data_IF_605502426287
#
_entry.id   IF_605502426287
#
_cell.length_a   1.000
_cell.length_b   1.000
_cell.length_c   1.000
_cell.angle_alpha   90.00
_cell.angle_beta   90.00
_cell.angle_gamma   90.00
#
_symmetry.space_group_name_H-M   'P 1'
#
loop_
_entity.id
_entity.type
_entity.pdbx_description
1 polymer ?
#
# COMPACT_ATOMS: atom_id res chain seq x y z
N UNK A 1 10.74 -2.37 -8.37
CA UNK A 1 10.26 -3.72 -6.98
C UNK A 1 10.95 -4.92 -7.07
N UNK A 2 12.21 -5.17 -7.17
CA UNK A 2 12.83 -5.66 -8.23
C UNK A 2 12.37 -7.43 -7.62
N UNK A 3 11.61 -7.84 -6.46
CA UNK A 3 11.48 -9.45 -6.06
C UNK A 3 10.17 -9.65 -5.93
N UNK A 4 9.42 -9.77 -7.06
CA UNK A 4 7.70 -10.13 -6.89
C UNK A 4 7.32 -11.03 -5.99
N UNK A 5 8.12 -12.14 -6.36
CA UNK A 5 8.01 -13.61 -5.78
C UNK A 5 8.08 -13.61 -4.09
N UNK A 6 9.33 -13.03 -3.62
CA UNK A 6 9.19 -12.84 -2.35
C UNK A 6 8.52 -11.91 -2.00
N UNK A 7 7.66 -10.71 -2.50
CA UNK A 7 6.74 -9.80 -1.93
C UNK A 7 5.19 -10.51 -1.78
N UNK A 8 4.83 -11.47 -2.71
CA UNK A 8 3.99 -12.43 -3.25
C UNK A 8 4.09 -13.24 -1.65
N UNK A 9 5.30 -14.12 -1.55
CA UNK A 9 5.21 -14.94 -0.40
C UNK A 9 5.39 -14.12 0.92
N UNK A 10 5.61 -12.94 1.04
CA UNK A 10 5.13 -12.26 2.36
C UNK A 10 3.80 -11.99 2.77
N UNK A 11 3.32 -11.66 1.74
CA UNK A 11 1.71 -11.02 1.73
C UNK A 11 0.93 -12.60 2.40
N UNK A 12 1.31 -13.68 1.55
CA UNK A 12 0.77 -14.97 2.03
C UNK A 12 0.56 -15.17 3.26
N UNK A 13 2.55 -15.03 3.70
CA UNK A 13 2.57 -15.17 5.16
C UNK A 13 1.53 -14.29 6.02
N UNK A 14 1.77 -12.65 5.86
CA UNK A 14 0.50 -12.11 6.80
C UNK A 14 -0.96 -12.70 6.56
N UNK A 15 -1.37 -12.89 5.68
CA UNK A 15 -2.74 -13.73 5.27
C UNK A 15 -2.93 -14.35 6.05
N UNK A 16 -2.08 -15.29 6.27
CA UNK A 16 -2.04 -16.72 6.97
C UNK A 16 -1.94 -16.56 8.45
N UNK A 17 -0.95 -15.55 8.88
CA UNK A 17 -1.01 -15.46 10.40
C UNK A 17 -1.44 -14.49 11.39
N UNK A 18 -2.19 -13.17 10.23
CA UNK A 18 -2.34 -12.54 10.81
C UNK A 18 -3.91 -12.29 10.22
N UNK A 19 -4.15 -12.18 8.89
CA UNK A 19 -5.52 -12.25 8.52
C UNK A 19 -5.70 -10.83 8.06
N UNK A 20 -7.14 -10.77 6.78
CA UNK A 20 -7.12 -9.38 6.43
C UNK A 20 -7.93 -8.31 7.04
N UNK A 21 -8.47 -8.63 8.28
CA UNK A 21 -9.81 -7.90 8.88
C UNK A 21 -8.93 -6.97 10.15
N UNK A 22 -7.91 -6.89 10.31
CA UNK A 22 -7.25 -6.36 11.62
C UNK A 22 -5.65 -5.30 10.89
N UNK A 23 -4.77 -5.04 11.70
CA UNK A 23 -3.73 -4.37 11.75
C UNK A 23 -2.79 -5.37 12.05
N UNK A 24 -1.38 -5.64 11.69
CA UNK A 24 -0.44 -5.60 12.37
C UNK A 24 -0.02 -5.44 13.82
N UNK A 25 0.14 -6.51 14.79
CA UNK A 25 0.60 -5.96 16.09
C UNK A 25 1.87 -6.03 16.08
N UNK A 26 3.00 -5.62 17.09
CA UNK A 26 4.07 -6.58 17.70
C UNK A 26 4.05 -7.57 18.10
N UNK A 27 3.29 -8.29 18.75
CA UNK A 27 2.88 -9.53 19.31
C UNK A 27 3.07 -10.38 18.04
N UNK A 28 2.68 -10.22 16.46
CA UNK A 28 2.52 -10.98 15.77
C UNK A 28 3.21 -11.28 14.62
N UNK A 29 4.93 -10.20 14.82
CA UNK A 29 5.78 -10.44 14.04
C UNK A 29 6.86 -11.58 14.70
N UNK A 30 6.76 -12.01 15.72
CA UNK A 30 7.35 -13.30 16.25
C UNK A 30 7.02 -14.86 15.23
N UNK A 31 6.08 -14.18 14.77
CA UNK A 31 5.28 -15.58 13.88
C UNK A 31 5.69 -15.49 12.33
N UNK A 32 6.17 -13.99 12.33
CA UNK A 32 6.00 -13.58 10.61
C UNK A 32 7.37 -14.07 10.24
N UNK A 33 8.07 -14.79 10.26
CA UNK A 33 9.53 -15.91 9.72
C UNK A 33 9.96 -15.49 8.87
N UNK A 34 9.21 -15.20 7.61
CA UNK A 34 9.45 -15.19 6.59
C UNK A 34 9.67 -13.56 6.03
N UNK A 35 9.51 -12.58 6.99
CA UNK A 35 9.57 -11.23 6.92
C UNK A 35 10.77 -11.05 7.43
N UNK A 36 10.93 -11.80 8.84
CA UNK A 36 12.28 -11.50 9.43
C UNK A 36 13.43 -12.19 8.49
N UNK A 37 13.12 -12.78 7.86
CA UNK A 37 14.09 -13.33 7.14
C UNK A 37 14.71 -12.02 5.82
N UNK A 38 13.34 -11.67 5.31
CA UNK A 38 13.83 -10.42 4.63
C UNK A 38 14.17 -9.10 5.09
N UNK A 39 14.06 -8.72 6.34
CA UNK A 39 14.72 -7.78 7.16
C UNK A 39 16.36 -8.04 6.93
N UNK A 40 16.80 -9.38 7.71
CA UNK A 40 17.75 -9.84 7.76
C UNK A 40 18.90 -9.54 6.55
N UNK A 41 18.25 -10.13 5.36
CA UNK A 41 18.70 -9.84 3.84
C UNK A 41 19.07 -8.72 3.22
N UNK A 42 18.29 -7.90 3.88
CA UNK A 42 18.41 -6.50 3.60
C UNK A 42 18.87 -5.55 4.22
N UNK A 43 19.29 -6.00 5.80
CA UNK A 43 20.52 -5.24 6.59
C UNK A 43 21.92 -6.04 5.87
N UNK A 44 21.62 -7.51 5.38
CA UNK A 44 23.09 -7.81 5.13
C UNK A 44 23.25 -7.15 3.72
N UNK A 45 22.31 -6.98 2.43
CA UNK A 45 22.62 -6.69 1.44
C UNK A 45 23.14 -5.02 1.75
N UNK A 46 21.73 -4.03 2.75
CA UNK A 46 22.29 -3.07 2.48
C UNK A 46 22.71 -2.58 4.23
N UNK A 47 23.55 -2.94 4.85
CA UNK A 47 24.05 -2.44 6.08
C UNK A 47 23.77 -1.33 6.42
N UNK A 48 23.28 -0.20 7.40
CA UNK A 48 23.01 0.93 7.82
C UNK A 48 24.56 1.65 7.75
N UNK A 49 25.68 0.94 8.56
CA UNK A 49 27.07 1.39 8.64
C UNK A 49 27.86 0.79 7.96
N UNK A 50 28.32 0.61 6.24
CA UNK A 50 28.91 0.24 5.34
C UNK A 50 30.68 -0.22 5.99
N UNK A 51 30.64 0.76 6.59
CA UNK A 51 32.60 0.77 7.19
C UNK A 51 32.54 1.18 9.22
N UNK A 52 31.20 0.12 9.14
CA UNK A 52 31.13 0.49 10.46
C UNK A 52 31.30 1.87 11.23
N UNK A 53 31.26 1.88 12.46
CA UNK A 53 31.46 3.39 13.18
C UNK A 53 33.29 3.28 13.49
N UNK A 54 33.93 4.79 13.15
CA UNK A 54 35.17 4.31 13.37
C UNK A 54 35.40 4.24 14.73
N UNK A 55 36.70 3.12 15.68
CA UNK A 55 37.10 2.90 16.48
C UNK A 55 38.82 3.26 16.56
N UNK A 56 39.30 3.76 17.47
CA UNK A 56 40.28 4.10 17.85
C UNK A 56 41.06 2.74 18.81
N UNK A 57 42.34 3.12 18.34
CA UNK A 57 43.21 1.55 19.25
C UNK A 57 43.79 2.86 20.20
N UNK A 58 43.24 2.83 21.92
CA UNK A 58 43.55 3.69 22.73
C UNK A 58 45.76 3.50 23.34
N UNK A 59 45.88 2.08 23.09
CA UNK A 59 47.36 1.56 23.14
C UNK A 59 47.88 1.09 22.28
N UNK A 60 49.26 1.02 22.18
CA UNK A 60 49.97 -0.24 21.02
C UNK A 60 49.06 -1.69 21.55
N UNK A 61 48.86 -2.45 20.09
CA UNK A 61 48.10 -3.48 20.69
C UNK A 61 48.75 -4.18 18.67
N UNK A 62 48.15 -5.87 18.87
CA UNK A 62 48.69 -6.62 18.17
C UNK A 62 47.30 -6.99 17.31
N UNK A 63 47.24 -7.20 16.00
CA UNK A 63 45.92 -7.67 15.20
C UNK A 63 46.47 -8.60 14.13
N UNK A 64 45.68 -9.70 14.14
CA UNK A 64 46.34 -10.52 13.20
C UNK A 64 48.07 -10.65 13.14
N UNK A 65 49.08 -10.71 14.37
CA UNK A 65 50.28 -10.51 14.03
C UNK A 65 50.56 -9.41 13.56
N UNK A 66 49.76 -8.37 13.35
CA UNK A 66 50.28 -6.86 13.03
C UNK A 66 50.29 -6.19 14.02
N UNK A 67 51.50 -5.15 14.48
CA UNK A 67 51.69 -4.03 15.37
C UNK A 67 50.52 -3.00 14.58
N UNK A 68 49.98 -2.43 15.32
CA UNK A 68 49.04 -1.40 15.53
C UNK A 68 49.67 -0.22 16.68
N UNK A 69 49.86 0.93 16.43
CA UNK A 69 49.69 2.15 17.02
C UNK A 69 48.84 2.88 17.67
N UNK A 70 48.98 2.82 18.61
CA UNK A 70 47.96 3.90 19.34
C UNK A 70 47.49 5.30 18.78
N UNK A 71 45.95 5.36 19.00
CA UNK A 71 45.58 6.72 17.96
C UNK A 71 45.30 5.94 16.22
N UNK A 72 45.80 4.90 16.06
CA UNK A 72 45.32 4.24 14.93
C UNK A 72 43.36 3.81 14.93
N UNK A 73 43.13 4.74 13.49
CA UNK A 73 41.42 3.97 13.42
C UNK A 73 41.01 2.94 12.85
N UNK A 74 40.20 2.44 13.24
CA UNK A 74 40.17 0.85 12.54
C UNK A 74 38.47 1.21 12.15
N UNK A 75 37.85 0.69 10.83
CA UNK A 75 36.82 0.81 9.60
C UNK A 75 36.69 -0.66 9.35
N UNK A 76 35.54 -1.31 10.15
CA UNK A 76 35.18 -2.47 10.11
C UNK A 76 34.28 -2.39 8.59
N UNK A 77 35.31 -3.06 7.43
CA UNK A 77 34.24 -3.54 5.95
C UNK A 77 33.04 -4.08 6.12
N UNK A 78 31.85 -3.84 6.99
CA UNK A 78 30.89 -4.61 6.58
C UNK A 78 30.23 -5.01 5.43
N UNK A 79 30.34 -4.21 4.64
CA UNK A 79 29.69 -4.46 3.40
C UNK A 79 30.32 -5.44 2.48
N UNK A 80 31.66 -5.55 2.56
CA UNK A 80 32.58 -6.74 2.24
C UNK A 80 32.46 -8.39 2.85
N UNK A 81 32.30 -7.95 4.09
CA UNK A 81 31.96 -9.14 5.13
C UNK A 81 30.65 -9.81 4.74
N UNK A 82 29.49 -9.02 4.98
CA UNK A 82 28.05 -9.53 4.72
C UNK A 82 27.87 -9.85 2.99
N UNK A 83 29.22 -10.04 2.04
CA UNK A 83 29.61 -10.53 0.97
C UNK A 83 30.25 -11.47 0.04
N UNK A 84 30.90 -11.82 1.37
CA UNK A 84 32.33 -12.68 1.51
C UNK A 84 31.93 -13.94 0.94
N UNK A 85 31.60 -14.37 -0.35
CA UNK A 85 31.50 -15.59 -0.96
C UNK A 85 31.98 -16.76 -0.20
N UNK A 86 32.81 -16.99 0.73
CA UNK A 86 33.37 -18.19 2.04
C UNK A 86 32.21 -18.40 2.52
N UNK A 87 31.33 -17.30 3.20
CA UNK A 87 30.10 -17.77 3.65
C UNK A 87 28.88 -17.57 3.05
N UNK A 88 28.73 -16.58 2.31
CA UNK A 88 27.47 -16.26 1.57
C UNK A 88 27.44 -16.64 0.10
N UNK A 89 26.39 -18.15 -0.58
CA UNK A 89 26.14 -18.37 -1.70
C UNK A 89 25.83 -17.49 -2.53
N UNK A 90 25.98 -17.00 -3.61
CA UNK A 90 25.59 -15.95 -4.46
C UNK A 90 25.61 -15.02 -3.37
N UNK A 91 26.01 -14.03 -3.17
CA UNK A 91 26.47 -13.02 -2.15
C UNK A 91 25.40 -11.90 -2.32
N UNK A 92 25.86 -11.12 -3.57
CA UNK A 92 25.29 -10.19 -4.39
C UNK A 92 23.63 -9.97 -4.61
N UNK A 93 23.11 -11.53 -4.53
CA UNK A 93 21.70 -11.97 -4.80
C UNK A 93 20.75 -11.68 -3.55
N UNK A 94 19.38 -11.02 -3.88
CA UNK A 94 18.90 -10.95 -2.46
C UNK A 94 17.88 -12.06 -2.34
N UNK A 95 18.35 -13.18 -0.87
CA UNK A 95 17.76 -14.30 -1.07
C UNK A 95 17.52 -14.41 -0.09
N UNK A 96 16.25 -14.06 0.81
CA UNK A 96 16.04 -14.18 1.92
C UNK A 96 15.69 -15.72 3.04
N UNK A 97 15.46 -16.37 2.28
CA UNK A 97 15.54 -18.02 2.28
C UNK A 97 16.62 -18.81 3.13
N UNK A 98 17.64 -18.30 2.80
CA UNK A 98 19.24 -18.50 3.41
C UNK A 98 18.83 -18.01 4.73
N UNK A 99 18.27 -17.38 5.34
CA UNK A 99 17.90 -17.11 7.01
C UNK A 99 16.31 -17.79 7.34
N UNK A 100 15.89 -18.60 6.65
CA UNK A 100 15.37 -19.93 6.75
C UNK A 100 15.91 -21.34 6.84
N UNK A 101 17.26 -21.51 6.71
CA UNK A 101 17.68 -22.89 5.87
C UNK A 101 18.96 -22.93 6.50
N UNK A 102 20.23 -22.31 5.80
CA UNK A 102 21.92 -22.69 6.02
C UNK A 102 22.05 -21.69 7.29
N UNK A 103 21.62 -20.55 7.81
CA UNK A 103 22.00 -19.31 8.81
C UNK A 103 20.51 -19.00 9.46
N UNK A 104 19.69 -19.54 10.02
CA UNK A 104 18.71 -19.36 10.76
C UNK A 104 19.05 -18.44 12.05
N UNK A 105 20.02 -19.44 12.66
CA UNK A 105 20.31 -18.93 13.88
C UNK A 105 21.13 -17.58 14.24
N UNK A 106 21.78 -16.97 12.78
CA UNK A 106 22.27 -15.76 12.50
C UNK A 106 21.07 -14.83 13.37
N UNK A 107 21.70 -13.69 14.41
CA UNK A 107 20.82 -12.91 15.13
C UNK A 107 21.55 -11.25 14.81
N UNK A 108 20.90 -10.43 14.53
CA UNK A 108 21.09 -8.98 14.25
C UNK A 108 22.17 -8.02 15.51
N UNK A 109 21.95 -9.27 16.70
CA UNK A 109 22.33 -8.84 18.01
C UNK A 109 24.18 -8.76 18.30
N UNK A 110 24.62 -9.31 17.23
CA UNK A 110 26.12 -9.14 17.14
C UNK A 110 26.85 -10.49 18.04
N UNK A 111 26.34 -11.16 17.72
CA UNK A 111 26.68 -12.38 18.20
C UNK A 111 27.90 -13.39 17.31
N UNK A 112 27.24 -13.53 16.19
CA UNK A 112 27.81 -13.85 15.02
C UNK A 112 28.17 -12.84 13.76
N UNK A 113 29.95 -12.97 14.00
CA UNK A 113 30.77 -12.03 13.15
C UNK A 113 31.18 -11.96 12.05
N UNK A 114 30.20 -12.93 11.33
CA UNK A 114 29.84 -12.83 9.80
C UNK A 114 28.78 -12.07 9.24
N UNK A 115 27.95 -11.95 10.57
CA UNK A 115 26.58 -10.86 10.00
C UNK A 115 26.64 -9.76 11.06
N UNK A 116 27.13 -8.74 10.89
CA UNK A 116 27.58 -7.82 12.06
C UNK A 116 26.27 -6.00 11.29
N UNK A 117 25.39 -6.57 11.19
CA UNK A 117 24.05 -5.51 10.74
C UNK A 117 24.27 -4.08 11.76
N UNK A 118 24.41 -4.47 13.26
CA UNK A 118 24.80 -3.37 14.36
C UNK A 118 25.85 -3.46 14.80
N UNK A 119 26.97 -3.93 14.42
CA UNK A 119 28.08 -4.15 15.34
C UNK A 119 27.72 -5.78 15.97
N UNK A 120 29.08 -5.48 16.88
CA UNK A 120 29.30 -6.70 18.37
C UNK A 120 29.73 -6.07 18.92
N UNK A 121 30.15 -6.18 20.19
CA UNK A 121 30.61 -6.37 21.72
C UNK A 121 30.47 -4.96 22.18
N UNK A 122 31.38 -4.54 23.12
CA UNK A 122 30.61 -3.10 24.13
C UNK A 122 29.94 -1.96 23.58
N UNK A 123 30.52 -1.98 21.92
CA UNK A 123 30.05 -0.82 21.10
C UNK A 123 29.00 -0.75 20.30
N UNK A 124 28.28 -2.19 20.09
CA UNK A 124 27.05 -2.69 19.39
C UNK A 124 26.04 -1.44 20.05
N UNK A 125 25.23 -1.43 18.36
CA UNK A 125 24.78 -0.10 18.32
C UNK A 125 23.65 -0.36 19.47
N UNK A 126 23.14 0.49 20.13
CA UNK A 126 22.24 0.50 21.79
C UNK A 126 20.63 0.44 21.03
N UNK A 127 20.63 1.00 19.53
CA UNK A 127 19.50 1.47 18.58
C UNK A 127 18.52 -0.13 18.24
N UNK A 128 19.47 -1.08 18.84
CA UNK A 128 18.77 -2.11 17.95
C UNK A 128 17.21 -2.59 18.35
N UNK A 129 17.20 -2.64 19.71
CA UNK A 129 15.39 -2.98 20.07
C UNK A 129 14.65 -1.62 19.46
N UNK A 130 15.26 -1.01 19.15
CA UNK A 130 14.26 0.48 18.29
C UNK A 130 14.67 0.22 16.76
N UNK A 131 14.95 -0.38 16.50
CA UNK A 131 15.35 -0.97 14.95
C UNK A 131 14.40 -1.76 15.03
N UNK A 132 14.53 -2.58 15.74
CA UNK A 132 13.55 -4.31 15.52
C UNK A 132 11.97 -3.89 15.80
N UNK A 133 11.79 -3.64 16.79
CA UNK A 133 10.38 -3.22 17.16
C UNK A 133 9.83 -2.56 16.62
N UNK A 134 9.60 -1.08 16.12
CA UNK A 134 8.94 -0.70 15.82
C UNK A 134 9.00 -0.51 13.87
N UNK A 135 10.07 -1.15 12.99
CA UNK A 135 10.31 -1.19 11.76
C UNK A 135 9.08 -2.15 11.39
N UNK A 136 8.71 -3.48 12.04
CA UNK A 136 8.11 -4.47 11.67
C UNK A 136 6.84 -3.93 12.03
N UNK A 137 6.17 -2.81 12.07
CA UNK A 137 4.67 -2.06 11.95
C UNK A 137 4.73 -1.67 11.09
N UNK A 138 5.94 -0.33 11.03
CA UNK A 138 5.69 0.48 10.09
C UNK A 138 6.16 0.26 8.62
N UNK A 139 7.18 -0.73 8.31
CA UNK A 139 7.28 -1.05 7.10
C UNK A 139 6.27 -2.02 6.71
N UNK A 140 5.80 -3.23 7.35
CA UNK A 140 4.90 -3.84 7.51
C UNK A 140 2.93 -2.66 7.40
N UNK A 141 3.09 -1.99 7.59
CA UNK A 141 1.79 -0.63 7.52
C UNK A 141 2.17 -0.22 6.33
N UNK A 142 3.41 0.00 5.77
CA UNK A 142 3.98 0.54 4.35
C UNK A 142 3.71 -0.31 3.39
N UNK A 143 3.91 -1.19 3.24
CA UNK A 143 4.35 -2.76 2.36
C UNK A 143 2.88 -3.17 2.10
N UNK A 144 1.93 -2.78 3.58
CA UNK A 144 0.54 -3.41 3.25
C UNK A 144 -0.09 -2.44 2.30
N UNK A 145 -0.11 -1.29 3.23
CA UNK A 145 -0.90 -0.35 1.86
C UNK A 145 -0.56 -0.25 0.43
N UNK A 146 0.79 0.14 0.11
CA UNK A 146 1.07 -0.08 -1.14
C UNK A 146 0.84 -1.52 -1.97
N UNK A 147 0.47 -2.61 -0.66
CA UNK A 147 0.23 -3.99 -1.68
C UNK A 147 -1.02 -3.38 -2.04
N UNK A 148 -2.17 -3.23 -0.42
CA UNK A 148 -3.31 -2.73 -1.34
C UNK A 148 -3.95 -2.09 -2.56
N UNK A 149 -3.25 -1.15 -2.60
CA UNK A 149 -2.53 -0.02 -3.51
C UNK A 149 -2.75 -0.57 -4.77
N UNK A 150 -1.43 -1.33 -4.63
CA UNK A 150 -1.40 -2.08 -6.00
C UNK A 150 -2.29 -2.96 -6.43
N UNK A 151 -2.97 -3.96 -5.38
CA UNK A 151 -4.03 -4.65 -5.51
C UNK A 151 -5.27 -4.16 -6.21
N UNK A 152 -5.71 -2.94 -5.46
CA UNK A 152 -6.66 -2.32 -5.70
C UNK A 152 -6.37 -1.60 -7.53
N UNK A 153 -5.26 -1.48 -8.01
CA UNK A 153 -4.77 -0.82 -8.89
C UNK A 153 -4.93 -2.02 -9.82
N UNK A 154 -4.76 -2.91 -9.85
CA UNK A 154 -4.57 -4.36 -10.71
C UNK A 154 -5.50 -4.94 -10.54
N UNK A 155 -6.32 -5.09 -10.09
CA UNK A 155 -8.22 -5.21 -10.03
C UNK A 155 -8.95 -4.25 -10.69
N UNK A 156 -8.95 -3.04 -10.31
CA UNK A 156 -9.16 -1.97 -11.35
C UNK A 156 -8.78 -2.23 -12.91
N UNK A 157 -7.48 -2.73 -13.08
CA UNK A 157 -6.76 -2.98 -14.52
C UNK A 157 -7.92 -4.52 -14.94
N UNK A 158 -8.07 -5.42 -13.99
CA UNK A 158 -8.56 -6.94 -14.39
C UNK A 158 -10.09 -6.75 -14.17
N UNK A 159 -10.67 -5.58 -13.84
CA UNK A 159 -12.11 -5.38 -14.03
C UNK A 159 -12.22 -4.32 -15.41
N UNK A 160 -11.47 -4.23 -16.16
CA UNK A 160 -11.35 -3.91 -17.00
C UNK A 160 -11.94 -4.71 -18.08
N UNK A 161 -12.35 -5.96 -18.40
CA UNK A 161 -12.71 -6.91 -18.86
C UNK A 161 -14.38 -7.93 -18.47
N UNK A 162 -15.07 -6.79 -18.97
CA UNK A 162 -16.50 -6.75 -18.95
C UNK A 162 -16.90 -5.08 -18.79
N UNK A 163 -16.52 -4.43 -19.79
CA UNK A 163 -17.68 -3.50 -19.98
C UNK A 163 -18.79 -3.16 -20.74
N UNK A 164 -19.83 -3.69 -20.13
CA UNK A 164 -20.86 -3.23 -21.09
C UNK A 164 -20.99 -1.80 -21.41
N UNK A 165 -21.57 -1.69 -23.11
CA UNK A 165 -21.47 -0.13 -23.13
C UNK A 165 -21.81 1.12 -22.23
N UNK A 166 -21.13 1.51 -21.92
CA UNK A 166 -22.00 2.55 -20.85
C UNK A 166 -22.45 3.44 -21.92
N UNK A 167 -23.64 3.97 -21.03
CA UNK A 167 -24.52 5.46 -21.51
C UNK A 167 -23.44 6.28 -22.08
N UNK A 168 -24.14 7.20 -23.19
CA UNK A 168 -23.11 8.07 -23.19
C UNK A 168 -23.48 9.44 -22.54
N UNK A 169 -22.55 10.26 -21.94
CA UNK A 169 -22.36 11.54 -20.97
C UNK A 169 -22.64 12.56 -21.33
N UNK A 170 -23.12 13.89 -21.46
CA UNK A 170 -22.63 15.12 -21.68
C UNK A 170 -21.20 15.92 -21.14
N UNK A 171 -20.79 16.78 -21.70
CA UNK A 171 -19.27 17.63 -21.23
C UNK A 171 -19.86 18.60 -20.41
N UNK A 172 -18.61 18.91 -19.71
CA UNK A 172 -19.04 20.67 -18.96
C UNK A 172 -19.68 20.46 -17.14
N UNK A 173 -19.51 18.73 -17.20
CA UNK A 173 -19.96 18.58 -15.41
C UNK A 173 -18.76 19.86 -14.66
N UNK A 174 -19.74 20.53 -13.43
CA UNK A 174 -19.15 21.43 -12.73
C UNK A 174 -19.11 20.80 -11.22
N UNK A 175 -17.65 21.05 -10.50
CA UNK A 175 -17.63 20.93 -9.44
C UNK A 175 -18.88 20.64 -8.29
N UNK A 176 -19.41 19.88 -7.76
CA UNK A 176 -20.32 19.47 -6.45
C UNK A 176 -21.93 19.68 -7.39
N UNK A 177 -21.99 20.31 -8.35
CA UNK A 177 -23.23 20.68 -8.97
C UNK A 177 -23.88 19.98 -10.60
N UNK A 178 -22.74 19.10 -10.59
CA UNK A 178 -22.69 18.29 -11.85
C UNK A 178 -23.31 18.92 -13.05
N UNK A 179 -24.15 18.32 -13.88
CA UNK A 179 -24.89 19.39 -14.97
C UNK A 179 -26.48 19.88 -14.69
N UNK A 180 -26.67 20.41 -13.48
CA UNK A 180 -27.70 21.02 -12.61
C UNK A 180 -27.54 22.68 -13.45
N UNK A 181 -26.22 23.26 -13.83
CA UNK A 181 -26.37 24.39 -14.54
C UNK A 181 -26.59 24.20 -15.93
N UNK A 182 -26.92 23.02 -16.89
CA UNK A 182 -27.33 22.78 -17.75
C UNK A 182 -28.96 22.77 -17.81
N UNK A 183 -29.58 22.58 -16.69
CA UNK A 183 -31.30 22.26 -16.50
C UNK A 183 -31.38 23.72 -16.01
N UNK A 184 -30.74 24.92 -16.12
CA UNK A 184 -31.33 26.06 -15.66
C UNK A 184 -32.96 26.52 -15.86
N UNK A 185 -33.53 27.55 -15.27
CA UNK A 185 -34.98 27.95 -15.92
C UNK A 185 -35.39 28.45 -16.88
N UNK A 186 -34.61 28.76 -17.86
CA UNK A 186 -35.05 28.90 -19.17
C UNK A 186 -35.97 28.06 -19.90
N UNK A 187 -35.93 26.78 -19.58
CA UNK A 187 -37.06 26.16 -20.58
C UNK A 187 -37.31 24.96 -19.52
N UNK A 188 -38.75 23.70 -19.54
CA UNK A 188 -38.92 23.31 -18.45
C UNK A 188 -38.20 22.20 -19.14
N UNK A 189 -38.03 21.86 -18.05
CA UNK A 189 -36.79 20.34 -17.81
C UNK A 189 -36.82 19.19 -18.70
N UNK A 190 -38.34 18.53 -18.95
CA UNK A 190 -38.12 17.73 -19.59
C UNK A 190 -38.18 18.05 -21.18
N UNK A 191 -38.71 19.17 -21.57
CA UNK A 191 -37.84 19.67 -22.66
C UNK A 191 -36.26 20.00 -23.13
N UNK A 192 -35.70 20.26 -22.27
CA UNK A 192 -34.23 20.02 -22.55
C UNK A 192 -33.84 19.12 -21.81
N UNK A 193 -34.17 18.10 -21.95
CA UNK A 193 -34.34 16.32 -21.61
C UNK A 193 -34.50 15.61 -23.04
N UNK A 194 -35.33 16.29 -23.61
CA UNK A 194 -35.87 16.00 -24.87
C UNK A 194 -34.54 16.25 -25.87
N UNK A 195 -34.35 17.69 -26.02
CA UNK A 195 -33.44 18.33 -26.57
C UNK A 195 -31.91 17.35 -26.81
N UNK A 196 -31.28 16.93 -25.29
CA UNK A 196 -30.23 16.59 -24.95
C UNK A 196 -30.47 14.64 -25.57
N UNK A 197 -31.62 14.10 -25.69
CA UNK A 197 -31.72 12.99 -26.42
C UNK A 197 -31.68 12.80 -27.68
N UNK A 198 -32.14 13.88 -28.64
CA UNK A 198 -31.61 13.90 -29.69
C UNK A 198 -30.27 14.04 -30.05
N UNK A 199 -29.51 14.98 -28.63
CA UNK A 199 -27.83 14.80 -29.05
C UNK A 199 -27.19 13.81 -28.51
N UNK A 200 -27.85 12.95 -27.65
CA UNK A 200 -26.68 11.78 -26.90
C UNK A 200 -27.57 10.35 -27.11
N UNK A 201 -28.43 10.36 -27.73
CA UNK A 201 -29.17 9.19 -28.22
C UNK A 201 -30.78 8.80 -27.05
N UNK A 202 -31.25 7.88 -27.45
CA UNK A 202 -32.17 7.19 -26.68
C UNK A 202 -32.08 7.21 -25.11
N UNK A 203 -30.94 6.53 -24.86
CA UNK A 203 -30.31 6.74 -23.99
C UNK A 203 -28.96 7.06 -23.03
N UNK A 204 -28.62 7.78 -21.74
CA UNK A 204 -27.83 8.84 -21.85
C UNK A 204 -27.38 8.75 -20.13
N UNK A 205 -26.45 9.39 -19.40
CA UNK A 205 -26.33 9.85 -18.17
C UNK A 205 -26.19 11.36 -17.83
N UNK A 206 -26.94 11.78 -16.88
CA UNK A 206 -26.52 12.94 -16.52
C UNK A 206 -26.17 13.20 -14.78
N UNK A 207 -25.73 14.32 -14.55
CA UNK A 207 -25.54 14.37 -12.66
C UNK A 207 -26.00 15.75 -12.20
N UNK A 208 -26.67 15.18 -11.46
CA UNK A 208 -27.77 16.27 -10.28
C UNK A 208 -26.67 16.50 -8.97
N UNK A 209 -25.65 16.96 -9.01
CA UNK A 209 -24.87 16.93 -8.38
C UNK A 209 -23.85 16.33 -7.76
N UNK A 210 -23.92 15.57 -6.75
CA UNK A 210 -23.03 14.19 -7.16
C UNK A 210 -23.53 13.01 -7.57
N UNK A 211 -24.69 13.31 -7.82
CA UNK A 211 -25.70 11.69 -8.00
C UNK A 211 -25.43 11.55 -9.56
N UNK A 212 -25.45 10.54 -10.20
CA UNK A 212 -25.70 9.85 -11.84
C UNK A 212 -27.29 9.96 -11.51
N UNK A 213 -27.79 10.25 -12.66
CA UNK A 213 -29.39 10.10 -13.32
C UNK A 213 -29.50 9.54 -14.59
N UNK A 214 -30.43 8.17 -15.37
CA UNK A 214 -30.19 7.45 -16.04
C UNK A 214 -31.38 8.51 -16.94
N UNK A 215 -31.22 8.94 -17.88
CA UNK A 215 -32.14 9.41 -18.75
C UNK A 215 -32.57 8.02 -19.97
N UNK A 216 -33.96 8.21 -19.93
CA UNK A 216 -34.55 6.89 -21.11
C UNK A 216 -35.58 8.06 -21.74
N UNK A 217 -35.82 7.69 -23.18
CA UNK A 217 -36.30 8.37 -24.21
C UNK A 217 -36.28 7.90 -25.53
N UNK A 218 -36.90 6.76 -25.02
CA UNK A 218 -37.43 5.68 -26.30
C UNK A 218 -38.43 4.51 -25.37
N UNK A 219 -38.95 4.79 -25.83
CA UNK A 219 -40.10 3.50 -25.61
C UNK A 219 -39.47 1.86 -25.30
N UNK A 220 -38.90 1.51 -26.19
CA UNK A 220 -37.95 0.20 -25.99
C UNK A 220 -37.00 0.39 -24.86
N UNK A 221 -36.39 1.05 -24.75
CA UNK A 221 -35.61 0.98 -23.97
C UNK A 221 -35.98 0.70 -22.12
N UNK A 222 -37.19 1.99 -22.05
CA UNK A 222 -38.38 2.49 -21.32
C UNK A 222 -39.06 0.67 -20.39
N UNK A 223 -39.02 0.09 -21.93
CA UNK A 223 -39.99 -1.07 -21.39
C UNK A 223 -39.03 -2.34 -20.73
N UNK A 224 -37.59 -2.05 -21.27
CA UNK A 224 -36.52 -3.12 -20.82
C UNK A 224 -36.10 -2.79 -19.03
N UNK A 225 -36.35 -1.16 -18.64
CA UNK A 225 -36.06 -0.26 -17.31
C UNK A 225 -37.30 -0.98 -16.63
N UNK A 226 -38.63 -1.02 -16.65
CA UNK A 226 -39.74 -1.14 -16.32
C UNK A 226 -40.51 -2.97 -16.50
N UNK A 227 -39.79 -3.53 -16.69
CA UNK A 227 -40.50 -4.90 -17.34
C UNK A 227 -39.56 -6.02 -16.75
N UNK A 228 -38.28 -6.05 -17.58
CA UNK A 228 -37.06 -7.35 -17.68
C UNK A 228 -36.10 -6.75 -15.95
N UNK A 229 -36.11 -5.48 -15.99
CA UNK A 229 -34.88 -5.28 -14.96
C UNK A 229 -35.93 -4.59 -13.90
N UNK A 230 -36.70 -4.55 -13.79
CA UNK A 230 -37.47 -4.74 -12.13
C UNK A 230 -37.39 -5.33 -11.30
N UNK A 231 -37.29 -6.47 -11.30
CA UNK A 231 -37.56 -7.68 -10.30
C UNK A 231 -36.06 -7.47 -9.81
N UNK A 232 -34.87 -6.71 -10.39
CA UNK A 232 -33.55 -6.75 -9.58
C UNK A 232 -32.96 -6.29 -8.91
N UNK A 233 -34.14 -5.20 -8.15
CA UNK A 233 -33.68 -3.70 -6.95
C UNK A 233 -33.37 -3.21 -7.97
N UNK A 234 -33.42 -2.55 -8.95
CA UNK A 234 -32.46 -1.61 -9.50
C UNK A 234 -33.17 -0.33 -9.70
N UNK A 235 -34.27 -0.12 -9.42
CA UNK A 235 -35.11 1.04 -9.54
C UNK A 235 -35.80 1.43 -8.98
N UNK A 236 -35.52 0.83 -7.60
CA UNK A 236 -36.70 1.35 -6.50
C UNK A 236 -36.66 2.63 -5.78
N UNK A 237 -37.91 3.48 -5.78
CA UNK A 237 -37.98 5.10 -4.98
C UNK A 237 -37.03 4.47 -3.61
N UNK A 238 -36.41 5.49 -3.66
CA UNK A 238 -35.56 5.80 -1.79
C UNK A 238 -36.60 5.62 -1.01
N UNK A 239 -36.23 4.53 -0.05
CA UNK A 239 -37.07 4.74 1.10
C UNK A 239 -37.18 6.21 1.68
N UNK A 240 -37.84 6.45 2.30
CA UNK A 240 -38.66 8.10 3.86
C UNK A 240 -37.09 8.05 4.09
N UNK A 241 -36.97 6.44 4.84
CA UNK A 241 -36.06 7.08 5.78
C UNK A 241 -34.74 7.11 4.92
N UNK A 242 -34.35 6.99 3.59
CA UNK A 242 -32.73 7.54 3.45
C UNK A 242 -33.13 9.03 2.66
N UNK A 243 -34.17 8.96 2.35
CA UNK A 243 -34.14 10.60 2.28
C UNK A 243 -33.98 11.59 3.41
N UNK A 244 -34.65 11.24 5.02
CA UNK A 244 -34.31 11.79 5.62
C UNK A 244 -32.60 11.69 6.36
N UNK A 245 -32.23 10.59 6.02
CA UNK A 245 -30.21 10.20 6.83
C UNK A 245 -29.82 11.50 5.01
N UNK A 246 -30.41 11.51 4.36
CA UNK A 246 -29.66 12.49 3.37
C UNK A 246 -29.55 14.27 3.51
N UNK A 247 -30.60 14.75 3.80
CA UNK A 247 -30.74 15.54 4.58
C UNK A 247 -30.39 15.81 6.28
N UNK A 248 -30.07 14.87 6.70
CA UNK A 248 -29.11 15.15 7.98
C UNK A 248 -27.70 15.38 7.52
N UNK A 249 -26.74 14.67 6.22
CA UNK A 249 -25.66 14.99 5.67
C UNK A 249 -25.56 16.34 5.26
N UNK A 250 -26.47 16.65 5.42
CA UNK A 250 -26.43 17.90 4.03
C UNK A 250 -26.12 18.98 5.14
N UNK A 251 -26.80 19.52 6.66
CA UNK A 251 -27.19 20.30 7.19
C UNK A 251 -26.07 19.96 8.75
N UNK A 252 -24.96 19.36 8.49
CA UNK A 252 -24.18 18.90 9.57
C UNK A 252 -22.90 19.45 8.83
N UNK A 253 -22.80 20.13 7.98
CA UNK A 253 -21.65 20.94 7.39
C UNK A 253 -21.60 22.55 8.18
N UNK A 254 -21.50 23.20 9.25
CA UNK A 254 -21.43 24.20 9.66
C UNK A 254 -19.27 24.51 9.60
N UNK A 255 -18.93 25.54 9.49
CA UNK A 255 -17.32 25.68 9.44
C UNK A 255 -17.00 26.02 11.72
N UNK A 256 -16.36 24.69 11.41
CA UNK A 256 -15.29 24.90 12.71
C UNK A 256 -14.57 26.69 12.97
N UNK A 257 -14.98 27.20 14.02
CA UNK A 257 -14.88 28.38 14.75
C UNK A 257 -13.14 28.23 14.88
N UNK A 258 -12.20 29.25 14.44
CA UNK A 258 -10.86 29.07 14.88
C UNK A 258 -10.97 29.50 16.72
N UNK A 259 -10.26 28.72 17.20
CA UNK A 259 -9.83 29.60 18.19
C UNK A 259 -8.20 28.46 18.69
#
# INVERSE_FOLDING_TARGET
>A
MNNPSTLKRAQDELDIKVGKHRQVAGSDIKNLVYFQAIVKETLRLYPPGPLSLPREAMEDCTVAGFHIQAGTRLLGNLWKLHKDPRIWSDPLEFQPERFLTKHVDLDVRGQNLEFLPFGSGRRVCPGISFALEPQEITVFGLLATICLLLETALNAKRNKIKEGKRPPEPSGQWPLIGHLHLLGADKLLHRKLGDMADKYGSIFCIHLGLRKALVVSRWEVAKECYTTNDKKSTFSPPSTLELIRKVEQFLVCRPQKIN
#
